data_IF_809560138018
#
_entry.id   IF_809560138018
#
_cell.length_a   1.000
_cell.length_b   1.000
_cell.length_c   1.000
_cell.angle_alpha   90.00
_cell.angle_beta   90.00
_cell.angle_gamma   90.00
#
_symmetry.space_group_name_H-M   'P 1'
#
loop_
_entity.id
_entity.type
_entity.pdbx_description
1 polymer ?
#
# COMPACT_ATOMS: atom_id res chain seq x y z
N UNK A 1 -16.66 20.09 22.96
CA UNK A 1 -16.26 19.85 23.12
C UNK A 1 -15.58 18.72 21.97
N UNK A 2 -14.84 18.47 21.05
CA UNK A 2 -14.99 17.97 20.22
C UNK A 2 -13.87 16.43 20.00
N UNK A 3 -15.01 15.65 19.73
CA UNK A 3 -14.46 13.90 20.01
C UNK A 3 -13.53 13.60 19.17
N UNK A 4 -12.06 12.87 19.57
CA UNK A 4 -11.41 12.75 18.83
C UNK A 4 -11.33 10.84 17.87
N UNK A 5 -11.75 11.98 16.83
CA UNK A 5 -11.67 10.42 16.17
C UNK A 5 -10.70 10.12 15.11
N UNK A 6 -10.86 8.56 14.43
CA UNK A 6 -9.20 8.13 13.30
C UNK A 6 -10.54 7.77 12.81
N UNK A 7 -10.11 7.66 11.32
CA UNK A 7 -10.42 6.20 10.10
C UNK A 7 -9.59 5.82 9.47
N UNK A 8 -10.06 4.48 9.24
CA UNK A 8 -9.21 3.67 7.97
C UNK A 8 -10.36 3.11 7.07
N UNK A 9 -9.68 3.00 6.00
CA UNK A 9 -10.99 2.60 4.84
C UNK A 9 -10.30 1.69 3.89
N UNK A 10 -11.15 0.16 3.60
CA UNK A 10 -10.64 -0.44 2.11
C UNK A 10 -11.57 0.16 1.18
N UNK A 11 -11.50 -0.78 -0.13
CA UNK A 11 -12.01 -0.55 -1.02
C UNK A 11 -13.79 -0.75 -0.84
N UNK A 12 -14.10 -1.67 0.04
CA UNK A 12 -15.64 -1.82 0.66
C UNK A 12 -16.50 -0.56 1.33
N UNK A 13 -15.30 -0.34 2.24
CA UNK A 13 -15.10 -0.21 3.89
C UNK A 13 -15.30 0.76 4.72
N UNK A 14 -15.38 1.85 5.29
CA UNK A 14 -14.98 2.45 5.87
C UNK A 14 -15.06 2.64 7.49
N UNK A 15 -14.15 2.03 7.98
CA UNK A 15 -14.11 2.34 9.89
C UNK A 15 -13.54 3.37 10.31
N UNK A 16 -14.48 3.80 11.16
CA UNK A 16 -14.16 4.90 12.14
C UNK A 16 -14.06 4.47 13.64
N UNK A 17 -12.71 4.93 14.39
CA UNK A 17 -12.94 4.50 15.66
C UNK A 17 -12.76 6.21 16.70
N UNK A 18 -14.03 6.47 17.02
CA UNK A 18 -14.34 7.52 17.94
C UNK A 18 -13.71 7.13 19.20
N UNK A 19 -12.99 7.86 20.27
CA UNK A 19 -11.94 7.83 20.67
C UNK A 19 -13.02 8.73 22.29
N UNK A 20 -14.07 7.46 22.89
CA UNK A 20 -15.06 7.83 24.24
C UNK A 20 -14.72 6.41 25.34
N UNK A 21 -14.31 7.05 26.02
CA UNK A 21 -13.80 5.81 27.39
C UNK A 21 -14.82 5.88 28.17
N UNK A 22 -15.06 4.64 28.81
CA UNK A 22 -16.62 4.44 29.34
C UNK A 22 -17.55 5.01 28.59
N UNK A 23 -18.12 4.38 27.05
CA UNK A 23 -19.17 4.99 26.80
C UNK A 23 -20.16 3.43 26.82
N UNK A 24 -21.37 3.80 27.33
CA UNK A 24 -21.85 2.48 27.03
C UNK A 24 -23.52 2.03 26.38
N UNK A 25 -23.07 1.10 25.96
CA UNK A 25 -23.89 0.97 24.54
C UNK A 25 -25.42 1.18 24.74
N UNK A 26 -25.70 1.07 25.98
CA UNK A 26 -27.36 2.01 26.25
C UNK A 26 -27.56 2.91 25.62
N UNK A 27 -26.39 3.89 26.19
CA UNK A 27 -26.43 5.60 26.02
C UNK A 27 -26.02 5.98 24.79
N UNK A 28 -25.21 5.22 23.81
CA UNK A 28 -24.64 5.43 22.66
C UNK A 28 -25.93 5.22 21.12
N UNK A 29 -26.12 6.28 20.93
CA UNK A 29 -27.13 6.41 19.79
C UNK A 29 -26.27 6.85 18.22
N UNK A 30 -26.27 6.22 17.63
CA UNK A 30 -25.86 6.31 16.20
C UNK A 30 -26.50 6.71 14.88
N UNK A 31 -26.99 7.45 13.84
CA UNK A 31 -27.49 7.95 13.15
C UNK A 31 -26.71 7.40 11.48
N UNK A 32 -26.78 6.69 10.90
CA UNK A 32 -26.49 6.46 9.41
C UNK A 32 -27.58 7.42 8.33
N UNK A 33 -26.80 8.13 8.03
CA UNK A 33 -27.75 8.75 6.64
C UNK A 33 -26.30 8.46 5.05
N UNK A 34 -27.10 8.68 4.53
CA UNK A 34 -26.49 8.03 3.36
C UNK A 34 -24.78 9.20 3.05
N UNK A 35 -25.02 10.17 3.55
CA UNK A 35 -23.65 10.96 3.52
C UNK A 35 -23.41 11.54 4.57
N UNK A 36 -24.03 10.88 6.12
CA UNK A 36 -24.12 12.00 7.41
C UNK A 36 -24.13 11.25 8.54
N UNK A 37 -22.89 10.84 9.11
CA UNK A 37 -23.29 9.79 10.39
C UNK A 37 -22.90 11.02 11.50
N UNK A 38 -24.12 10.52 12.52
CA UNK A 38 -24.30 11.11 13.87
C UNK A 38 -23.97 10.49 14.94
N UNK A 39 -22.92 10.79 15.92
CA UNK A 39 -22.72 9.69 16.83
C UNK A 39 -22.91 10.71 18.43
N UNK A 40 -24.13 10.16 18.87
CA UNK A 40 -24.24 11.08 20.14
C UNK A 40 -24.59 10.16 21.22
N UNK A 41 -23.54 10.31 22.59
CA UNK A 41 -23.44 9.85 24.01
C UNK A 41 -23.32 10.49 25.13
N UNK A 42 -24.43 10.90 25.49
CA UNK A 42 -25.18 11.72 26.76
C UNK A 42 -24.99 13.44 26.11
N UNK A 43 -23.67 13.62 27.09
CA UNK A 43 -23.88 15.22 26.65
C UNK A 43 -22.89 15.18 25.23
N UNK A 44 -22.16 14.28 24.61
CA UNK A 44 -21.10 14.08 23.76
C UNK A 44 -21.67 14.28 21.95
N UNK A 45 -21.61 14.88 21.56
CA UNK A 45 -22.01 15.03 19.78
C UNK A 45 -20.96 14.96 19.04
N UNK A 46 -20.67 13.94 18.08
CA UNK A 46 -19.92 14.03 17.26
C UNK A 46 -21.08 13.76 15.50
N UNK A 47 -20.63 15.08 15.02
CA UNK A 47 -21.64 14.77 13.61
C UNK A 47 -20.07 15.01 11.98
N UNK A 48 -20.27 14.08 11.35
CA UNK A 48 -19.47 14.06 10.22
C UNK A 48 -20.02 13.64 9.22
N UNK A 49 -20.22 15.37 8.61
CA UNK A 49 -20.90 15.58 7.59
C UNK A 49 -19.61 16.65 6.91
N UNK A 50 -20.23 16.74 5.50
CA UNK A 50 -20.64 15.82 4.46
C UNK A 50 -19.05 14.91 4.49
N UNK A 51 -19.90 13.59 4.50
CA UNK A 51 -19.23 11.97 3.67
C UNK A 51 -18.42 12.14 2.21
N UNK A 52 -17.63 11.57 1.87
CA UNK A 52 -16.85 12.11 0.47
C UNK A 52 -17.91 10.95 -0.29
N UNK A 53 -18.01 9.85 0.04
CA UNK A 53 -18.85 9.19 -0.41
C UNK A 53 -20.21 8.62 -0.13
N UNK A 54 -21.04 8.01 -0.77
CA UNK A 54 -22.62 7.36 -0.03
C UNK A 54 -22.60 6.24 0.66
N UNK A 55 -22.74 6.04 1.64
CA UNK A 55 -23.13 4.66 2.74
C UNK A 55 -24.21 3.99 2.41
N UNK A 56 -24.38 2.72 2.25
CA UNK A 56 -25.35 2.06 3.05
C UNK A 56 -26.02 1.74 4.10
N UNK A 57 -26.72 2.44 4.60
CA UNK A 57 -27.26 2.95 6.39
C UNK A 57 -27.73 0.90 6.91
N UNK A 58 -28.01 0.39 5.46
CA UNK A 58 -28.97 -0.83 6.66
C UNK A 58 -27.38 -1.92 6.38
N UNK A 59 -26.35 -1.74 6.04
CA UNK A 59 -25.19 -2.17 6.08
C UNK A 59 -24.26 -1.96 7.00
N UNK A 60 -24.36 -1.19 8.05
CA UNK A 60 -23.94 -0.66 8.87
C UNK A 60 -23.83 -0.76 10.16
N UNK A 61 -22.81 -0.75 10.70
CA UNK A 61 -22.70 -1.79 11.88
C UNK A 61 -21.96 -1.07 12.90
N UNK A 62 -22.00 -1.12 14.36
CA UNK A 62 -20.94 -0.27 15.47
C UNK A 62 -20.80 -1.73 16.29
N UNK A 63 -19.78 -0.81 16.79
CA UNK A 63 -19.03 -1.64 18.33
C UNK A 63 -18.69 -0.86 19.68
N UNK A 64 -19.37 -0.88 21.07
CA UNK A 64 -19.22 -0.69 21.62
C UNK A 64 -18.05 -0.99 22.52
N UNK A 65 -16.69 -0.44 22.35
CA UNK A 65 -15.50 -0.60 23.52
C UNK A 65 -15.68 0.27 24.47
N UNK A 66 -14.27 -0.31 25.61
CA UNK A 66 -14.37 0.43 26.70
C UNK A 66 -13.79 1.50 26.60
N UNK A 67 -12.76 1.73 25.62
CA UNK A 67 -11.79 3.15 25.09
C UNK A 67 -12.43 3.84 23.83
N UNK A 68 -12.99 3.24 23.12
CA UNK A 68 -13.33 3.66 21.79
C UNK A 68 -14.54 2.84 21.39
N UNK A 69 -15.47 3.56 20.34
CA UNK A 69 -16.44 3.03 19.37
C UNK A 69 -15.83 2.84 18.09
N UNK A 70 -16.21 1.65 17.15
CA UNK A 70 -16.42 1.40 16.40
C UNK A 70 -16.96 1.20 15.31
N UNK A 71 -17.23 2.06 14.51
CA UNK A 71 -18.35 2.43 13.15
C UNK A 71 -18.12 1.96 11.98
N UNK A 72 -18.39 0.92 11.73
CA UNK A 72 -18.54 0.15 10.46
C UNK A 72 -19.29 0.88 9.05
N UNK A 73 -18.77 1.35 8.51
CA UNK A 73 -19.77 2.15 7.50
C UNK A 73 -19.51 1.14 6.08
N UNK A 74 -20.88 0.38 5.35
CA UNK A 74 -20.41 -0.10 4.25
C UNK A 74 -20.64 0.92 2.95
N UNK A 75 -20.15 1.09 1.90
CA UNK A 75 -20.07 1.90 0.84
C UNK A 75 -20.52 1.54 -0.31
N UNK A 76 -21.44 2.55 -0.89
CA UNK A 76 -22.55 2.10 -1.77
C UNK A 76 -21.70 2.13 -2.97
N UNK A 77 -20.61 2.61 -3.17
CA UNK A 77 -19.51 2.60 -4.98
C UNK A 77 -18.32 2.18 -4.24
N UNK A 78 -17.73 0.86 -4.02
CA UNK A 78 -16.41 0.56 -4.18
C UNK A 78 -15.77 1.44 -4.64
N UNK A 79 -14.13 2.02 -3.77
CA UNK A 79 -13.40 2.92 -3.98
C UNK A 79 -12.87 3.89 -2.70
N UNK A 80 -11.88 3.94 -2.86
CA UNK A 80 -11.32 4.80 -1.97
C UNK A 80 -11.60 6.18 -1.69
N UNK A 81 -11.90 6.40 -0.96
CA UNK A 81 -12.11 8.26 -0.50
C UNK A 81 -11.24 9.28 -0.24
N UNK A 82 -10.09 8.58 0.43
CA UNK A 82 -8.95 9.75 0.47
C UNK A 82 -8.76 10.45 1.56
N UNK A 83 -10.00 10.83 2.10
CA UNK A 83 -10.95 11.70 2.86
C UNK A 83 -12.47 11.44 3.62
N UNK A 84 -11.94 11.41 5.33
CA UNK A 84 -13.06 10.97 5.54
C UNK A 84 -14.82 12.08 4.96
N UNK A 85 -14.47 13.57 5.20
CA UNK A 85 -14.92 14.59 4.98
C UNK A 85 -14.63 15.29 3.89
N UNK A 86 -15.67 15.76 3.03
CA UNK A 86 -15.38 16.49 1.80
C UNK A 86 -16.53 16.73 0.96
N UNK A 87 -16.87 18.03 0.67
CA UNK A 87 -17.61 18.43 -0.27
C UNK A 87 -17.91 18.12 -1.58
N UNK A 88 -17.59 17.40 -2.17
CA UNK A 88 -17.48 16.95 -3.62
C UNK A 88 -18.83 16.10 -3.76
N UNK A 89 -19.10 16.24 -4.85
CA UNK A 89 -20.43 15.86 -5.12
C UNK A 89 -20.50 14.47 -5.51
N UNK A 90 -21.15 13.85 -4.97
CA UNK A 90 -21.35 12.17 -5.76
C UNK A 90 -20.73 11.61 -7.00
N UNK A 91 -19.98 10.74 -6.95
CA UNK A 91 -19.79 10.45 -8.33
C UNK A 91 -20.78 8.81 -8.79
N UNK A 92 -22.28 8.89 -7.75
CA UNK A 92 -22.56 8.02 -8.42
C UNK A 92 -23.78 8.29 -9.81
N UNK A 93 -22.96 8.75 -10.61
CA UNK A 93 -23.18 9.46 -11.90
C UNK A 93 -22.60 8.57 -12.90
N UNK A 94 -20.92 7.48 -12.69
CA UNK A 94 -20.19 6.78 -13.76
C UNK A 94 -19.87 5.57 -13.28
N UNK A 95 -19.98 5.03 -12.62
CA UNK A 95 -20.15 3.13 -12.30
C UNK A 95 -21.07 2.33 -11.82
N UNK A 96 -22.00 2.88 -12.40
CA UNK A 96 -23.01 1.71 -12.31
C UNK A 96 -22.58 1.04 -13.44
N UNK A 97 -22.03 -0.21 -12.94
CA UNK A 97 -21.59 -1.39 -14.43
C UNK A 97 -23.05 -1.92 -14.98
N UNK A 98 -23.19 -1.38 -15.98
CA UNK A 98 -24.10 -2.03 -17.27
C UNK A 98 -23.05 -2.80 -18.43
N UNK A 99 -23.45 -3.94 -18.45
CA UNK A 99 -22.78 -4.78 -19.56
C UNK A 99 -23.68 -4.65 -20.44
N UNK A 100 -23.00 -3.99 -21.41
CA UNK A 100 -22.88 -4.78 -23.04
C UNK A 100 -22.10 -3.53 -24.36
N UNK A 101 -21.76 -4.35 -25.12
CA UNK A 101 -20.93 -3.49 -26.04
C UNK A 101 -21.13 -2.38 -26.90
N UNK A 102 -20.00 -1.14 -26.96
CA UNK A 102 -19.92 -0.26 -28.51
C UNK A 102 -18.91 0.61 -28.03
N UNK A 103 -18.40 1.09 -29.06
CA UNK A 103 -16.95 1.69 -28.95
C UNK A 103 -16.92 3.26 -29.14
N UNK A 104 -16.67 3.89 -27.53
CA UNK A 104 -16.07 5.04 -27.63
C UNK A 104 -15.28 5.43 -26.42
N UNK A 105 -13.68 5.07 -26.55
CA UNK A 105 -12.77 6.33 -26.45
C UNK A 105 -13.10 6.94 -24.74
N UNK A 106 -13.67 5.68 -23.73
CA UNK A 106 -12.95 6.65 -22.28
C UNK A 106 -11.49 5.92 -21.80
N UNK A 107 -10.60 6.67 -21.99
CA UNK A 107 -9.20 6.06 -21.56
C UNK A 107 -9.51 5.88 -20.07
N UNK A 108 -9.88 4.57 -19.95
CA UNK A 108 -9.21 3.81 -18.91
C UNK A 108 -7.32 3.96 -18.92
N UNK A 109 -7.01 4.74 -17.43
CA UNK A 109 -5.88 4.55 -17.57
C UNK A 109 -5.25 3.39 -17.19
N UNK A 110 -4.89 2.31 -18.36
CA UNK A 110 -4.43 1.33 -17.84
C UNK A 110 -2.98 1.67 -17.32
N UNK A 111 -2.60 1.89 -16.33
CA UNK A 111 -1.37 1.57 -15.51
C UNK A 111 -0.77 0.58 -16.14
N UNK A 112 -1.50 -0.93 -16.56
CA UNK A 112 -0.07 -1.65 -17.13
C UNK A 112 0.23 -1.11 -18.68
N UNK A 113 -0.62 -0.43 -18.90
CA UNK A 113 0.07 0.38 -20.63
C UNK A 113 1.26 1.40 -20.42
N UNK A 114 0.35 2.26 -19.31
CA UNK A 114 1.83 3.23 -19.35
C UNK A 114 3.24 2.52 -18.28
N UNK A 115 3.14 1.34 -17.90
CA UNK A 115 4.44 0.68 -17.71
C UNK A 115 4.79 0.18 -19.03
N UNK A 116 4.50 -0.29 -20.03
CA UNK A 116 4.51 -0.74 -21.42
C UNK A 116 5.11 0.69 -21.83
N UNK A 117 4.63 1.29 -22.17
CA UNK A 117 5.04 2.78 -22.75
C UNK A 117 6.21 3.65 -22.14
N UNK A 118 5.96 3.16 -20.75
CA UNK A 118 7.58 4.13 -20.04
C UNK A 118 8.57 3.01 -20.45
N UNK A 119 8.47 1.47 -20.16
CA UNK A 119 9.53 0.85 -20.51
C UNK A 119 10.20 0.80 -21.57
N UNK A 120 9.18 1.36 -22.83
CA UNK A 120 9.73 1.51 -24.20
C UNK A 120 9.96 2.74 -24.62
N UNK A 121 9.45 3.67 -23.64
CA UNK A 121 10.25 4.77 -23.70
C UNK A 121 11.36 5.47 -23.29
N UNK A 122 11.53 4.95 -22.29
CA UNK A 122 12.84 5.06 -21.40
C UNK A 122 14.22 3.62 -22.28
N UNK A 123 14.55 3.83 -24.37
CA UNK A 123 14.98 4.00 -24.69
C UNK A 123 16.59 4.78 -25.01
N UNK A 124 16.35 5.96 -24.80
CA UNK A 124 17.28 7.40 -24.36
C UNK A 124 17.69 7.86 -23.90
N UNK A 125 17.59 7.18 -22.66
CA UNK A 125 18.35 8.30 -21.45
C UNK A 125 19.50 7.41 -20.81
N UNK A 126 20.83 7.49 -21.34
CA UNK A 126 22.19 6.61 -20.87
C UNK A 126 22.04 6.72 -19.59
N UNK A 127 22.68 5.46 -19.03
CA UNK A 127 22.97 4.88 -17.83
C UNK A 127 24.65 5.83 -17.28
N UNK A 128 24.88 6.67 -18.32
CA UNK A 128 26.17 7.37 -17.92
C UNK A 128 26.18 8.38 -17.07
N UNK A 129 25.07 8.59 -16.04
CA UNK A 129 25.25 10.39 -15.60
C UNK A 129 24.69 9.95 -14.17
N UNK A 130 24.33 8.80 -13.94
CA UNK A 130 24.36 8.72 -12.20
C UNK A 130 23.85 7.37 -11.66
N UNK A 131 24.63 6.52 -10.64
CA UNK A 131 24.62 5.38 -9.98
C UNK A 131 24.05 5.23 -9.28
N UNK A 132 23.01 6.19 -8.90
CA UNK A 132 21.98 6.24 -7.57
C UNK A 132 20.53 6.59 -8.27
N UNK A 133 20.21 6.38 -9.47
CA UNK A 133 18.62 6.68 -9.76
C UNK A 133 17.83 5.38 -9.71
N UNK A 134 18.28 4.29 -9.26
CA UNK A 134 17.23 3.21 -9.06
C UNK A 134 18.08 2.40 -7.86
N UNK A 135 17.00 2.15 -6.98
CA UNK A 135 17.23 0.72 -5.90
C UNK A 135 18.06 -0.36 -6.48
N UNK A 136 17.04 -1.46 -6.12
CA UNK A 136 17.37 -3.13 -6.25
C UNK A 136 17.11 -3.22 -7.80
N UNK A 137 16.15 -2.19 -9.18
CA UNK A 137 16.02 -2.44 -10.10
C UNK A 137 17.34 -2.05 -10.87
N UNK A 138 18.62 -0.84 -10.10
CA UNK A 138 19.63 -0.60 -11.72
C UNK A 138 21.03 -1.95 -10.96
N UNK A 139 21.22 -2.44 -9.63
CA UNK A 139 21.96 -3.13 -9.25
C UNK A 139 21.89 -4.86 -10.05
N UNK A 140 20.65 -5.00 -10.83
CA UNK A 140 20.34 -6.23 -11.63
C UNK A 140 20.89 -6.64 -12.72
N UNK A 141 20.35 -5.12 -13.81
CA UNK A 141 21.67 -5.20 -15.22
C UNK A 141 23.08 -4.87 -14.89
N UNK A 142 23.64 -4.07 -14.03
CA UNK A 142 25.05 -4.34 -14.02
C UNK A 142 25.36 -5.86 -13.18
N UNK A 143 24.61 -6.12 -12.31
CA UNK A 143 25.25 -7.56 -12.18
C UNK A 143 25.14 -8.90 -13.14
N UNK A 144 24.18 -8.68 -13.93
CA UNK A 144 23.85 -9.61 -15.20
C UNK A 144 24.93 -9.41 -16.23
N UNK A 145 25.13 -8.14 -16.52
CA UNK A 145 26.54 -7.35 -17.15
C UNK A 145 27.96 -7.72 -16.78
N UNK A 146 28.01 -8.07 -15.61
CA UNK A 146 29.09 -8.52 -14.93
C UNK A 146 29.06 -9.78 -15.03
N UNK A 147 28.68 -10.89 -14.70
CA UNK A 147 28.00 -12.00 -14.75
C UNK A 147 28.22 -12.22 -16.30
N UNK A 148 27.71 -12.04 -17.12
CA UNK A 148 27.65 -12.41 -18.86
C UNK A 148 29.25 -12.69 -19.36
N UNK A 149 29.95 -10.96 -18.76
CA UNK A 149 30.97 -11.09 -19.28
C UNK A 149 32.21 -11.92 -18.85
N UNK A 150 31.83 -12.15 -17.77
CA UNK A 150 33.02 -13.16 -16.98
C UNK A 150 33.32 -14.50 -16.98
N UNK A 151 34.50 -14.57 -16.73
CA UNK A 151 34.98 -16.05 -17.21
C UNK A 151 34.01 -16.94 -15.46
N UNK A 152 34.43 -18.04 -16.31
CA UNK A 152 33.52 -19.15 -15.25
C UNK A 152 34.04 -19.40 -14.11
N UNK A 153 35.11 -19.48 -14.13
CA UNK A 153 35.77 -19.71 -12.34
C UNK A 153 35.02 -18.14 -11.89
N UNK A 154 34.86 -16.37 -12.07
CA UNK A 154 34.56 -15.61 -11.86
C UNK A 154 32.81 -15.90 -11.22
N UNK A 155 32.33 -16.40 -12.38
CA UNK A 155 30.81 -16.29 -12.20
C UNK A 155 30.94 -17.61 -10.95
N UNK A 156 31.24 -18.41 -10.91
CA UNK A 156 31.54 -19.76 -10.00
C UNK A 156 31.48 -18.70 -8.30
N UNK A 157 33.02 -18.16 -8.26
CA UNK A 157 33.01 -17.21 -6.95
C UNK A 157 31.52 -16.09 -6.89
N UNK A 158 31.36 -15.52 -7.69
CA UNK A 158 29.86 -14.44 -7.48
C UNK A 158 28.34 -15.87 -7.07
N UNK A 159 28.31 -16.64 -7.79
CA UNK A 159 27.23 -17.49 -6.95
C UNK A 159 27.14 -18.23 -5.65
N UNK A 160 28.46 -19.04 -5.43
CA UNK A 160 29.10 -19.28 -4.46
C UNK A 160 28.76 -17.48 -3.06
N UNK A 161 29.81 -16.65 -3.49
CA UNK A 161 29.87 -16.06 -2.59
C UNK A 161 28.17 -15.31 -2.15
N UNK A 162 27.29 -14.85 -2.93
CA UNK A 162 25.85 -14.54 -2.95
C UNK A 162 25.01 -15.41 -2.20
N UNK A 163 25.54 -17.15 -2.27
CA UNK A 163 24.44 -18.12 -1.75
C UNK A 163 25.09 -18.49 -0.16
N UNK A 164 26.41 -17.90 -0.17
CA UNK A 164 27.15 -18.57 1.02
C UNK A 164 27.12 -17.25 2.34
N UNK A 165 27.29 -16.02 1.27
CA UNK A 165 26.73 -14.67 2.62
C UNK A 165 24.97 -14.34 2.40
N UNK A 166 24.25 -15.03 2.22
CA UNK A 166 22.84 -15.11 2.04
C UNK A 166 22.48 -13.49 1.04
N UNK A 167 23.28 -13.24 0.09
CA UNK A 167 22.82 -11.79 -0.88
C UNK A 167 23.46 -10.54 -0.75
N UNK A 168 24.77 -10.68 0.83
CA UNK A 168 24.87 -9.35 1.42
C UNK A 168 26.52 -8.95 0.73
N UNK A 169 27.01 -10.54 0.28
CA UNK A 169 28.26 -10.17 0.05
C UNK A 169 28.87 -10.74 -1.17
N UNK A 170 29.40 -10.37 -2.28
CA UNK A 170 29.60 -10.55 -3.58
C UNK A 170 31.37 -10.43 -3.35
N UNK A 171 31.59 -11.61 -4.29
CA UNK A 171 32.58 -11.56 -4.33
C UNK A 171 33.52 -12.01 -5.85
N UNK A 172 33.86 -11.67 -6.71
CA UNK A 172 34.49 -12.28 -7.61
C UNK A 172 35.71 -12.89 -7.99
N UNK A 173 36.19 -13.09 -6.88
CA UNK A 173 37.97 -13.79 -7.07
C UNK A 173 37.39 -15.47 -6.42
N UNK A 174 37.40 -16.18 -7.49
CA UNK A 174 37.32 -17.56 -7.41
C UNK A 174 38.16 -18.47 -5.85
N UNK A 175 39.52 -17.68 -5.88
CA UNK A 175 40.73 -18.49 -5.26
C UNK A 175 40.32 -18.32 -3.89
N UNK A 176 39.75 -16.78 -3.47
CA UNK A 176 39.53 -16.65 -1.78
C UNK A 176 38.51 -17.27 -1.67
N UNK A 177 37.25 -17.53 -2.36
CA UNK A 177 35.89 -18.27 -1.98
C UNK A 177 36.22 -19.74 -2.04
N UNK A 178 37.27 -20.25 -2.60
CA UNK A 178 37.30 -21.65 -2.69
C UNK A 178 38.26 -22.24 -1.55
N UNK A 179 38.68 -21.11 -0.81
CA UNK A 179 39.70 -21.12 0.43
C UNK A 179 39.02 -21.49 1.50
N UNK A 180 37.78 -20.77 1.67
CA UNK A 180 36.83 -20.09 3.34
C UNK A 180 35.56 -19.97 2.89
N UNK A 181 34.64 -19.46 3.52
CA UNK A 181 33.12 -19.61 3.68
C UNK A 181 32.99 -18.28 3.69
N UNK A 182 32.26 -17.35 2.60
CA UNK A 182 32.06 -15.95 2.98
C UNK A 182 31.13 -15.40 3.95
N UNK A 183 31.72 -14.82 4.75
CA UNK A 183 30.95 -13.47 6.08
C UNK A 183 29.44 -13.09 5.12
N UNK A 184 28.92 -13.47 6.23
CA UNK A 184 27.31 -12.50 6.02
C UNK A 184 27.81 -10.96 6.62
N UNK A 185 28.00 -9.82 5.74
CA UNK A 185 27.72 -8.60 6.03
C UNK A 185 26.15 -8.13 6.35
N UNK A 186 25.88 -8.05 7.25
CA UNK A 186 24.40 -7.12 7.18
C UNK A 186 24.16 -5.73 6.90
N UNK A 187 23.65 -5.35 5.90
CA UNK A 187 23.54 -3.27 6.32
C UNK A 187 23.50 -3.23 7.45
N UNK A 188 23.90 -1.64 7.68
CA UNK A 188 23.94 -1.41 9.08
C UNK A 188 22.26 -1.03 9.76
N UNK A 189 22.26 -1.80 10.56
CA UNK A 189 20.70 -2.00 11.64
C UNK A 189 20.13 -3.19 11.51
N UNK A 190 20.46 -4.19 10.93
CA UNK A 190 19.91 -5.29 10.32
C UNK A 190 20.61 -6.34 11.19
N UNK A 191 20.04 -7.31 12.02
CA UNK A 191 20.83 -8.59 12.41
C UNK A 191 20.88 -10.13 11.66
N UNK A 192 21.60 -10.21 11.58
CA UNK A 192 21.48 -11.67 10.95
C UNK A 192 21.38 -12.65 11.61
N UNK A 193 19.67 -12.87 11.54
CA UNK A 193 19.17 -14.34 12.77
C UNK A 193 18.62 -15.74 12.09
N UNK A 194 19.91 -16.45 12.18
CA UNK A 194 19.69 -18.19 11.59
C UNK A 194 18.56 -18.53 12.42
N UNK A 195 17.40 -18.78 11.80
CA UNK A 195 16.56 -19.71 12.74
C UNK A 195 16.16 -21.31 12.10
N UNK A 196 17.09 -22.11 13.42
CA UNK A 196 16.80 -23.43 13.29
C UNK A 196 15.68 -23.62 13.67
#
# INVERSE_FOLDING_TARGET
MSIRHEYYENDERTTISIFDRGADPEQVSLKFEPRKVTYTHGDKTLVLEPLKGQINPDACDYTVGKVKVEVRLSKVAQGRWGGLIGDSPDPLANSASTSTPTPARSQKKNWDALTTDILSAEKEKSMEEDPNVGGDSAVNPFFQKLFADADDDTKRAMMKSYSESGGTTLSTNWEEVSKGRVEVKPPEGQEWKKWS
#
